data_IF_749339107329
#
_entry.id   IF_749339107329
#
_cell.length_a   1.000
_cell.length_b   1.000
_cell.length_c   1.000
_cell.angle_alpha   90.00
_cell.angle_beta   90.00
_cell.angle_gamma   90.00
#
_symmetry.space_group_name_H-M   'P 1'
#
loop_
_entity.id
_entity.type
_entity.pdbx_description
1 polymer ?
#
# COMPACT_ATOMS: atom_id res chain seq x y z
N UNK A 1 0.14 3.21 29.55
CA UNK A 1 1.59 2.71 29.38
C UNK A 1 2.43 4.05 29.00
N UNK A 2 3.61 3.79 29.58
CA UNK A 2 5.18 4.64 28.77
C UNK A 2 5.04 4.40 27.51
N UNK A 3 5.61 5.35 26.88
CA UNK A 3 6.00 5.66 25.81
C UNK A 3 7.09 4.60 25.13
N UNK A 4 7.84 4.18 26.13
CA UNK A 4 9.02 3.72 26.02
C UNK A 4 8.49 1.65 26.13
N UNK A 5 7.91 1.17 27.34
CA UNK A 5 6.94 0.33 27.12
C UNK A 5 6.20 -0.37 25.87
N UNK A 6 5.31 0.89 25.02
CA UNK A 6 4.98 0.93 23.61
C UNK A 6 5.66 0.64 22.57
N UNK A 7 7.07 1.34 22.59
CA UNK A 7 8.02 1.19 21.57
C UNK A 7 8.41 -0.58 22.04
N UNK A 8 8.76 -0.94 23.08
CA UNK A 8 9.16 -2.50 23.29
C UNK A 8 8.55 -3.46 23.18
N UNK A 9 7.28 -3.27 23.45
CA UNK A 9 6.07 -4.20 22.41
C UNK A 9 6.13 -4.14 21.50
N UNK A 10 6.07 -3.38 20.59
CA UNK A 10 6.22 -3.50 19.08
C UNK A 10 7.36 -4.02 18.48
N UNK A 11 8.48 -3.17 19.53
CA UNK A 11 10.01 -4.20 19.20
C UNK A 11 9.65 -5.40 18.95
N UNK A 12 9.40 -6.32 19.76
CA UNK A 12 8.84 -7.65 20.37
C UNK A 12 7.94 -8.55 19.86
N UNK A 13 6.86 -7.98 19.36
CA UNK A 13 5.85 -8.08 18.26
C UNK A 13 6.58 -8.32 16.95
N UNK A 14 6.99 -7.29 16.79
CA UNK A 14 8.27 -7.12 15.06
C UNK A 14 9.01 -8.90 15.23
N UNK A 15 9.42 -8.79 16.22
CA UNK A 15 10.69 -10.02 16.42
C UNK A 15 10.25 -10.79 15.94
N UNK A 16 8.77 -11.43 16.64
CA UNK A 16 7.99 -12.85 17.17
C UNK A 16 6.72 -12.17 16.16
N UNK A 17 6.33 -12.20 15.17
CA UNK A 17 5.60 -11.63 14.33
C UNK A 17 5.14 -13.19 13.74
N UNK A 18 6.00 -14.32 13.47
CA UNK A 18 5.32 -15.29 12.79
C UNK A 18 4.93 -16.32 14.33
N UNK A 19 5.13 -16.32 14.83
CA UNK A 19 4.28 -16.72 16.38
C UNK A 19 3.20 -15.92 16.84
N UNK A 20 3.13 -14.72 16.05
CA UNK A 20 1.71 -13.59 16.58
C UNK A 20 0.94 -14.02 15.14
N UNK A 21 1.74 -13.96 14.22
CA UNK A 21 0.65 -14.52 13.23
C UNK A 21 -0.33 -15.67 13.16
N UNK A 22 0.75 -16.75 13.66
CA UNK A 22 -0.07 -17.94 13.63
C UNK A 22 -1.44 -17.69 15.02
N UNK A 23 -1.00 -17.22 15.74
CA UNK A 23 -1.72 -17.08 16.81
C UNK A 23 -3.26 -16.24 16.60
N UNK A 24 -3.13 -15.43 15.42
CA UNK A 24 -4.26 -15.02 14.69
C UNK A 24 -5.27 -15.44 14.45
N UNK A 25 -4.92 -16.48 13.73
CA UNK A 25 -5.41 -17.67 13.08
C UNK A 25 -6.38 -18.98 14.15
N UNK A 26 -5.84 -18.29 15.43
CA UNK A 26 -6.55 -19.03 16.89
C UNK A 26 -5.59 -19.60 18.07
N UNK A 27 -6.52 -19.21 19.27
CA UNK A 27 -5.60 -19.80 20.23
C UNK A 27 -4.66 -21.40 19.86
N UNK A 28 -3.83 -21.62 20.65
CA UNK A 28 -2.99 -22.56 20.19
C UNK A 28 -1.86 -22.65 21.42
N UNK A 29 -1.88 -23.74 21.62
CA UNK A 29 -0.88 -24.90 22.63
C UNK A 29 1.04 -24.64 22.02
N UNK A 30 1.48 -24.45 23.22
CA UNK A 30 2.59 -24.41 23.21
C UNK A 30 3.88 -25.34 22.35
N UNK A 31 3.29 -26.53 22.04
CA UNK A 31 4.30 -27.45 21.41
C UNK A 31 3.59 -27.47 19.53
N UNK A 32 2.05 -27.39 19.53
CA UNK A 32 1.24 -26.84 17.94
C UNK A 32 2.25 -26.04 17.10
N UNK A 33 2.54 -24.21 18.63
CA UNK A 33 3.53 -23.77 17.76
C UNK A 33 5.25 -23.88 17.55
N UNK A 34 5.62 -24.65 18.07
CA UNK A 34 6.47 -25.45 17.89
C UNK A 34 6.66 -26.07 16.11
N UNK A 35 5.98 -26.95 16.35
CA UNK A 35 5.54 -27.80 14.80
C UNK A 35 4.92 -27.01 13.74
N UNK A 36 4.67 -25.62 14.30
CA UNK A 36 3.93 -24.80 12.81
C UNK A 36 4.73 -23.64 12.53
N UNK A 37 5.27 -23.38 13.78
CA UNK A 37 6.40 -21.58 13.43
C UNK A 37 7.75 -22.38 12.96
N UNK A 38 8.18 -21.76 11.97
CA UNK A 38 9.26 -22.42 11.06
C UNK A 38 10.71 -21.33 11.75
N UNK A 39 10.99 -22.10 13.19
CA UNK A 39 11.54 -21.79 14.35
C UNK A 39 11.75 -23.05 15.21
N UNK A 40 12.99 -23.08 15.70
CA UNK A 40 13.20 -24.05 17.22
C UNK A 40 12.91 -23.76 18.08
N UNK A 41 12.52 -24.83 19.04
CA UNK A 41 11.56 -25.05 20.19
C UNK A 41 11.81 -23.66 21.35
N UNK A 42 13.58 -23.38 21.05
CA UNK A 42 14.04 -22.80 21.86
C UNK A 42 13.46 -21.26 21.97
N UNK A 43 13.44 -20.97 20.30
CA UNK A 43 13.11 -19.77 19.97
C UNK A 43 11.80 -19.48 20.31
N UNK A 44 10.75 -20.56 19.91
CA UNK A 44 9.35 -20.47 19.75
C UNK A 44 9.14 -20.11 21.54
N UNK A 45 9.76 -20.89 22.51
CA UNK A 45 9.48 -20.85 24.03
C UNK A 45 10.05 -19.52 24.69
N UNK A 46 10.67 -19.00 24.13
CA UNK A 46 11.39 -17.62 24.59
C UNK A 46 10.22 -16.45 23.58
N UNK A 47 9.76 -16.77 22.92
CA UNK A 47 8.90 -15.86 22.45
C UNK A 47 7.62 -15.63 22.71
N UNK A 48 7.12 -16.57 22.91
CA UNK A 48 5.94 -17.12 23.82
C UNK A 48 5.97 -16.05 25.38
N UNK A 49 6.97 -16.50 25.45
CA UNK A 49 7.06 -15.48 27.07
C UNK A 49 7.73 -14.10 27.39
N UNK A 50 7.96 -14.11 26.23
CA UNK A 50 8.50 -12.25 25.29
C UNK A 50 6.98 -11.31 25.18
N UNK A 51 6.08 -12.22 24.36
CA UNK A 51 5.10 -11.28 23.97
C UNK A 51 4.24 -11.61 25.22
N UNK A 52 3.90 -12.81 26.11
CA UNK A 52 3.46 -12.85 27.56
C UNK A 52 3.70 -11.50 28.09
N UNK A 53 5.02 -11.29 28.48
CA UNK A 53 5.84 -10.28 29.81
C UNK A 53 4.93 -9.24 28.84
N UNK A 54 5.21 -8.63 27.62
CA UNK A 54 4.50 -7.44 26.99
C UNK A 54 3.17 -7.09 27.07
N UNK A 55 2.30 -8.02 27.46
CA UNK A 55 0.75 -8.48 27.66
C UNK A 55 0.38 -8.50 25.99
N UNK A 56 0.71 -8.77 25.23
CA UNK A 56 0.81 -9.11 23.59
C UNK A 56 -0.17 -10.16 23.33
N UNK A 57 0.14 -11.23 24.82
CA UNK A 57 -0.15 -12.77 24.36
C UNK A 57 -0.91 -12.81 25.86
N UNK A 58 -2.19 -13.88 25.94
CA UNK A 58 -2.05 -14.48 27.02
C UNK A 58 -2.17 -16.02 27.62
N UNK A 59 -1.86 -16.57 28.46
CA UNK A 59 -2.22 -18.25 28.61
C UNK A 59 -3.54 -18.20 29.07
N UNK A 60 -4.30 -19.11 29.00
CA UNK A 60 -5.41 -19.48 29.38
C UNK A 60 -5.67 -21.27 29.37
N UNK A 61 -5.85 -21.84 29.77
CA UNK A 61 -5.90 -23.45 29.94
C UNK A 61 -4.73 -24.42 28.90
N UNK A 62 -3.54 -23.60 29.17
CA UNK A 62 -2.50 -24.09 28.68
C UNK A 62 -2.20 -23.23 27.31
N UNK A 63 -3.22 -22.82 26.65
CA UNK A 63 -3.11 -22.35 25.27
C UNK A 63 -3.05 -20.95 25.56
N UNK A 64 -2.07 -20.31 24.60
CA UNK A 64 -1.85 -19.28 24.07
C UNK A 64 -2.62 -17.86 23.18
N UNK A 65 -3.13 -17.17 23.81
CA UNK A 65 -4.25 -16.14 22.57
C UNK A 65 -3.74 -14.86 22.58
N UNK A 66 -4.04 -14.20 22.00
CA UNK A 66 -3.90 -12.79 21.61
C UNK A 66 -4.72 -12.36 22.38
N UNK A 67 -3.68 -10.90 23.30
CA UNK A 67 -4.89 -10.11 23.70
C UNK A 67 -5.32 -8.91 22.64
N UNK A 68 -6.50 -8.29 23.77
CA UNK A 68 -7.07 -7.08 22.55
C UNK A 68 -5.89 -5.77 22.09
N UNK A 69 -4.85 -5.45 23.06
CA UNK A 69 -3.75 -4.65 22.89
C UNK A 69 -2.64 -5.42 21.78
N UNK A 70 -2.67 -6.62 22.42
CA UNK A 70 -1.42 -7.55 20.89
C UNK A 70 -2.28 -7.24 19.43
N UNK A 71 -3.28 -7.68 19.42
CA UNK A 71 -4.16 -7.47 18.23
C UNK A 71 -4.26 -6.27 17.48
N UNK A 72 -3.98 -5.44 18.42
CA UNK A 72 -3.88 -3.57 17.83
C UNK A 72 -2.70 -3.03 17.13
N UNK A 73 -1.28 -3.92 17.69
CA UNK A 73 -0.39 -3.20 17.63
C UNK A 73 -0.11 -4.17 16.53
N UNK A 74 0.14 -5.55 16.68
CA UNK A 74 0.39 -6.59 14.98
C UNK A 74 -0.37 -5.94 13.71
N UNK A 75 -2.17 -5.56 14.27
CA UNK A 75 -2.30 -4.66 12.53
C UNK A 75 -1.61 -3.29 12.36
N UNK A 76 -1.25 -2.65 13.26
CA UNK A 76 -0.70 -1.52 12.80
C UNK A 76 1.10 -2.33 12.39
N UNK A 77 1.75 -2.99 12.62
CA UNK A 77 2.80 -3.39 12.52
C UNK A 77 2.51 -4.15 10.99
N UNK A 78 1.84 -4.69 11.10
CA UNK A 78 1.45 -5.53 9.53
C UNK A 78 1.73 -4.58 8.30
N UNK A 79 0.28 -3.60 8.72
CA UNK A 79 0.27 -2.38 7.49
C UNK A 79 1.38 -1.84 7.58
N UNK A 80 2.68 -0.96 8.55
CA UNK A 80 3.77 -0.65 8.42
C UNK A 80 5.13 -1.45 7.73
N UNK A 81 4.57 -2.78 7.87
CA UNK A 81 5.92 -3.76 7.51
C UNK A 81 5.19 -3.68 5.58
N UNK A 82 4.25 -4.02 5.07
CA UNK A 82 3.67 -3.76 4.35
C UNK A 82 3.64 -2.70 3.46
N UNK A 83 3.72 -1.73 3.86
CA UNK A 83 3.77 -0.50 3.12
C UNK A 83 5.91 -0.60 2.94
N UNK A 84 6.47 -0.91 4.24
CA UNK A 84 8.06 -0.64 3.89
C UNK A 84 8.43 -1.64 2.73
N UNK A 85 7.71 -2.97 2.76
CA UNK A 85 7.80 -4.06 1.70
C UNK A 85 7.36 -3.57 0.40
N UNK A 86 6.21 -2.45 -0.01
CA UNK A 86 6.02 -2.43 -1.10
C UNK A 86 7.33 -0.95 -1.62
N UNK A 87 7.03 -0.28 -0.77
CA UNK A 87 8.80 0.45 -1.28
C UNK A 87 9.78 0.23 -1.66
N UNK A 88 10.50 -0.73 -0.41
CA UNK A 88 11.99 -1.85 -0.82
C UNK A 88 11.15 -2.27 -2.50
N UNK A 89 9.98 -2.64 -2.64
CA UNK A 89 10.05 -3.24 -3.79
C UNK A 89 10.07 -2.24 -5.11
N UNK A 90 9.58 -1.10 -4.92
CA UNK A 90 9.49 -0.31 -5.64
C UNK A 90 10.85 1.21 -5.33
N UNK A 91 11.90 0.60 -4.70
CA UNK A 91 12.75 1.73 -4.45
C UNK A 91 13.83 2.23 -6.20
N UNK A 92 13.78 1.49 -7.27
CA UNK A 92 14.14 2.11 -8.89
C UNK A 92 13.25 3.53 -8.87
N UNK A 93 11.95 3.41 -8.78
CA UNK A 93 10.96 3.99 -8.99
C UNK A 93 11.22 5.44 -8.23
N UNK A 94 11.53 5.13 -6.87
CA UNK A 94 11.83 6.44 -6.05
C UNK A 94 13.12 7.34 -6.17
N UNK A 95 14.00 6.44 -6.71
CA UNK A 95 15.46 6.71 -7.03
C UNK A 95 15.59 7.37 -8.32
N UNK A 96 14.63 7.93 -8.98
CA UNK A 96 14.31 8.35 -10.17
C UNK A 96 14.98 9.88 -10.41
N UNK A 97 15.32 10.96 -9.28
CA UNK A 97 15.95 11.65 -8.98
C UNK A 97 15.08 13.13 -9.54
N UNK A 98 13.72 12.41 -9.72
CA UNK A 98 12.45 13.85 -9.91
C UNK A 98 12.17 14.43 -8.02
N UNK A 99 12.46 15.56 -8.25
CA UNK A 99 11.94 16.31 -6.93
C UNK A 99 10.69 16.36 -6.52
N UNK A 100 10.30 15.38 -6.21
CA UNK A 100 8.84 15.04 -5.71
C UNK A 100 8.36 16.33 -4.64
N UNK A 101 8.10 17.41 -5.71
CA UNK A 101 7.53 18.49 -4.69
C UNK A 101 6.92 18.22 -3.50
N UNK A 102 6.01 17.26 -3.05
CA UNK A 102 5.66 16.82 -1.67
C UNK A 102 5.59 15.52 -0.97
N UNK A 103 5.60 15.25 -0.03
CA UNK A 103 6.03 13.83 1.03
C UNK A 103 4.20 13.10 -0.06
N UNK A 104 5.02 11.96 -0.73
CA UNK A 104 3.96 11.30 -0.95
C UNK A 104 4.02 10.27 0.60
N UNK A 105 2.22 10.25 0.51
CA UNK A 105 1.60 9.71 2.21
C UNK A 105 1.76 8.40 1.89
N UNK A 106 2.70 7.63 2.86
CA UNK A 106 2.93 6.37 2.52
C UNK A 106 2.02 5.27 2.63
N UNK A 107 0.46 6.02 3.13
CA UNK A 107 -0.67 4.96 3.19
C UNK A 107 -1.07 4.41 1.37
N UNK A 108 -0.13 5.51 0.57
CA UNK A 108 -0.35 4.74 -0.91
C UNK A 108 -0.04 3.70 -1.22
N UNK A 109 1.05 2.75 -0.55
CA UNK A 109 1.60 1.97 -0.86
C UNK A 109 0.89 0.60 -0.07
N UNK A 110 0.05 1.11 1.00
CA UNK A 110 -1.10 -0.21 1.50
C UNK A 110 -1.66 -0.54 0.18
N UNK A 111 -1.78 -2.05 0.28
CA UNK A 111 -2.57 -2.63 -1.21
C UNK A 111 -2.01 -2.40 -2.22
N UNK A 112 -0.96 -2.03 -2.32
CA UNK A 112 -0.38 -1.67 -3.58
C UNK A 112 0.15 -2.81 -4.28
N UNK A 113 0.50 -3.10 -5.49
CA UNK A 113 1.41 -3.63 -6.34
C UNK A 113 2.01 -3.06 -7.24
N UNK A 114 3.18 -3.27 -7.31
CA UNK A 114 4.35 -2.50 -7.80
C UNK A 114 4.87 -3.36 -9.23
N UNK A 115 4.65 -2.82 -10.08
CA UNK A 115 4.91 -3.55 -11.56
C UNK A 115 6.28 -2.81 -12.72
N UNK A 116 6.52 -3.87 -13.04
CA UNK A 116 7.43 -3.00 -14.02
C UNK A 116 7.28 -3.54 -15.54
N UNK A 117 6.68 -2.77 -16.01
CA UNK A 117 6.07 -2.86 -17.63
C UNK A 117 7.46 -2.39 -18.87
N UNK A 118 7.66 -3.34 -19.87
CA UNK A 118 8.20 -3.17 -20.69
C UNK A 118 10.01 -2.72 -20.61
N UNK A 119 10.33 -3.74 -20.26
CA UNK A 119 11.62 -3.41 -20.12
C UNK A 119 12.33 -3.97 -21.45
N UNK A 120 12.01 -4.40 -22.18
CA UNK A 120 12.00 -4.34 -23.61
C UNK A 120 11.36 -3.65 -24.80
N UNK A 121 9.81 -3.33 -24.66
CA UNK A 121 8.94 -2.36 -25.14
C UNK A 121 8.36 -1.58 -24.41
N UNK A 122 9.01 -0.47 -24.11
CA UNK A 122 8.26 0.59 -23.16
C UNK A 122 6.79 1.30 -23.19
N UNK A 123 6.46 1.18 -24.77
CA UNK A 123 4.92 1.70 -25.62
C UNK A 123 4.10 -0.04 -24.56
N UNK A 124 4.36 -0.65 -23.88
CA UNK A 124 3.69 -1.93 -23.29
C UNK A 124 2.75 -1.41 -21.88
N UNK A 125 3.94 0.10 -21.21
CA UNK A 125 3.43 0.46 -20.31
C UNK A 125 1.51 1.25 -20.52
N UNK A 126 1.36 1.50 -21.76
CA UNK A 126 0.12 2.39 -22.16
C UNK A 126 -1.01 1.43 -22.54
N UNK A 127 -0.63 0.29 -23.40
CA UNK A 127 -1.41 -1.20 -23.50
C UNK A 127 -2.47 -1.11 -21.65
N UNK A 128 -1.42 -1.54 -20.82
CA UNK A 128 -1.32 -1.98 -19.62
C UNK A 128 -2.59 -0.81 -19.15
N UNK A 129 -2.13 0.84 -19.35
CA UNK A 129 -3.01 1.59 -18.61
C UNK A 129 -4.59 1.87 -19.22
N UNK A 130 -4.54 1.34 -21.05
CA UNK A 130 -5.76 1.14 -21.52
C UNK A 130 -6.73 0.15 -20.41
N UNK A 131 -5.81 -0.93 -20.78
CA UNK A 131 -6.87 -2.08 -19.92
C UNK A 131 -7.15 -1.37 -18.61
N UNK A 132 -6.88 -0.33 -17.48
CA UNK A 132 -6.68 -0.75 -16.17
C UNK A 132 -8.02 0.39 -16.06
N UNK A 133 -7.85 1.89 -17.36
CA UNK A 133 -8.52 2.45 -17.44
C UNK A 133 -10.34 1.95 -17.96
N UNK A 134 -10.09 1.04 -18.53
CA UNK A 134 -11.78 0.51 -19.36
C UNK A 134 -12.31 -0.41 -18.27
N UNK A 135 -11.75 -0.80 -17.11
CA UNK A 135 -12.38 -1.36 -16.04
C UNK A 135 -12.82 -0.51 -14.90
N UNK A 136 -11.93 0.05 -14.57
CA UNK A 136 -12.16 0.98 -13.33
C UNK A 136 -13.50 1.95 -13.29
N UNK A 137 -13.83 1.78 -12.02
CA UNK A 137 -14.96 3.03 -11.87
C UNK A 137 -14.34 4.31 -11.44
N UNK A 138 -13.21 4.03 -10.30
CA UNK A 138 -12.46 5.40 -10.11
C UNK A 138 -11.22 5.87 -10.80
N UNK A 139 -10.43 6.56 -11.08
CA UNK A 139 -9.27 6.55 -11.82
C UNK A 139 -8.86 8.15 -10.55
N UNK A 140 -7.80 8.14 -10.16
CA UNK A 140 -6.89 9.55 -9.83
C UNK A 140 -5.23 9.42 -9.90
N UNK A 141 -4.93 10.37 -10.54
CA UNK A 141 -3.56 10.52 -10.83
C UNK A 141 -3.04 11.90 -10.94
N UNK A 142 -1.76 11.83 -10.73
CA UNK A 142 -0.81 12.96 -11.27
C UNK A 142 -0.32 12.72 -12.54
N UNK A 143 -0.19 13.58 -13.53
CA UNK A 143 -0.02 13.89 -14.82
C UNK A 143 1.13 15.01 -14.80
N UNK A 144 2.30 14.81 -14.86
CA UNK A 144 3.23 15.87 -15.11
C UNK A 144 3.77 15.96 -17.00
N UNK A 145 3.46 15.40 -17.58
CA UNK A 145 3.32 15.62 -19.05
C UNK A 145 1.95 14.82 -19.64
N UNK A 146 1.44 15.62 -20.39
CA UNK A 146 0.42 14.51 -21.21
C UNK A 146 0.82 13.65 -22.41
N UNK A 147 0.72 12.76 -22.65
CA UNK A 147 0.60 11.69 -23.84
C UNK A 147 -0.69 11.82 -24.63
N UNK A 148 -0.89 12.58 -25.61
CA UNK A 148 -2.32 12.68 -26.16
C UNK A 148 -3.01 11.43 -26.63
N UNK A 149 -1.87 10.17 -26.94
CA UNK A 149 -2.80 9.04 -27.23
C UNK A 149 -3.55 8.62 -25.96
N UNK A 150 -3.32 9.14 -24.62
CA UNK A 150 -3.75 8.06 -23.35
C UNK A 150 -5.02 9.09 -23.64
N UNK A 151 -5.15 10.83 -23.49
CA UNK A 151 -6.46 11.38 -23.75
C UNK A 151 -7.54 10.91 -24.04
N UNK A 152 -7.55 10.28 -25.17
CA UNK A 152 -8.13 10.26 -26.27
C UNK A 152 -9.10 9.08 -25.13
N UNK A 153 -8.77 8.08 -24.74
CA UNK A 153 -9.22 6.58 -24.32
C UNK A 153 -9.82 7.24 -22.64
N UNK A 154 -9.06 7.95 -21.82
CA UNK A 154 -9.71 8.98 -20.88
C UNK A 154 -11.16 9.52 -21.15
N UNK A 155 -11.12 10.12 -22.39
CA UNK A 155 -12.39 11.07 -22.75
C UNK A 155 -13.51 10.13 -22.64
N UNK A 156 -13.07 9.24 -23.74
CA UNK A 156 -14.30 8.47 -24.17
C UNK A 156 -14.85 7.40 -22.80
N UNK A 157 -13.75 7.00 -21.93
CA UNK A 157 -14.32 6.27 -20.58
C UNK A 157 -15.35 7.45 -19.98
N UNK A 158 -14.70 8.16 -19.72
CA UNK A 158 -15.28 9.32 -18.67
C UNK A 158 -16.54 10.15 -19.80
N UNK A 159 -16.82 10.01 -21.02
CA UNK A 159 -18.01 10.71 -21.53
C UNK A 159 -18.75 9.25 -21.93
N UNK A 160 -18.59 8.31 -21.54
CA UNK A 160 -19.85 6.99 -21.17
C UNK A 160 -19.98 6.88 -20.21
N UNK A 161 -20.23 7.80 -18.83
CA UNK A 161 -20.72 7.78 -17.74
C UNK A 161 -20.06 6.64 -16.61
N UNK A 162 -19.13 6.08 -17.22
CA UNK A 162 -18.54 4.82 -16.58
C UNK A 162 -17.52 5.45 -15.41
N UNK A 163 -16.80 5.77 -15.44
CA UNK A 163 -15.50 6.47 -14.60
C UNK A 163 -15.83 7.86 -14.22
N UNK A 164 -15.37 7.73 -12.66
CA UNK A 164 -15.02 9.42 -11.80
C UNK A 164 -13.32 9.29 -12.24
N UNK A 165 -12.81 10.39 -12.48
CA UNK A 165 -11.87 10.58 -12.35
C UNK A 165 -11.50 12.11 -12.13
N UNK A 166 -10.14 11.95 -11.73
CA UNK A 166 -9.58 13.24 -11.09
C UNK A 166 -7.87 13.09 -11.05
N UNK A 167 -7.96 14.20 -11.93
CA UNK A 167 -6.00 14.50 -12.59
C UNK A 167 -5.55 15.81 -11.94
N UNK A 168 -4.44 15.54 -11.21
CA UNK A 168 -3.49 16.63 -10.85
C UNK A 168 -2.58 17.19 -11.92
N UNK A 169 -2.44 17.91 -12.65
CA UNK A 169 -1.88 18.23 -13.68
C UNK A 169 -0.64 19.10 -13.69
N UNK A 170 0.57 18.83 -13.52
CA UNK A 170 1.73 20.01 -13.81
C UNK A 170 1.69 20.85 -14.94
N UNK A 171 2.03 22.13 -14.08
CA UNK A 171 1.41 23.52 -15.00
C UNK A 171 2.38 23.49 -16.36
N UNK A 172 2.68 23.58 -16.94
CA UNK A 172 2.86 22.95 -18.60
C UNK A 172 2.42 22.42 -19.08
N UNK A 173 1.75 21.15 -18.08
CA UNK A 173 1.31 20.29 -19.10
C UNK A 173 -0.79 20.87 -18.86
N UNK A 174 -0.98 21.53 -17.81
CA UNK A 174 -2.38 22.24 -17.80
C UNK A 174 -2.11 23.57 -18.85
N UNK A 175 -1.14 24.21 -18.91
CA UNK A 175 -1.18 25.03 -19.97
C UNK A 175 -1.17 24.08 -21.52
N UNK A 176 -0.36 23.07 -22.12
CA UNK A 176 -0.74 22.43 -23.31
C UNK A 176 -1.83 21.94 -23.56
N UNK A 177 -2.74 21.15 -22.64
CA UNK A 177 -4.59 21.03 -22.89
C UNK A 177 -5.32 22.01 -22.88
N UNK A 178 -4.94 23.41 -21.97
CA UNK A 178 -5.73 24.17 -22.45
C UNK A 178 -5.62 25.52 -24.27
N UNK A 179 -4.08 24.99 -24.60
CA UNK A 179 -3.84 25.51 -25.61
C UNK A 179 -4.48 24.56 -26.86
N UNK A 180 -3.95 23.49 -26.70
CA UNK A 180 -3.33 22.41 -27.95
C UNK A 180 -4.82 21.55 -27.99
N UNK A 181 -5.29 20.80 -27.12
CA UNK A 181 -6.27 19.63 -26.98
C UNK A 181 -7.46 20.24 -27.24
N UNK A 182 -8.22 19.25 -27.39
CA UNK A 182 -10.14 18.94 -28.12
C UNK A 182 -10.72 20.17 -27.08
N UNK A 183 -12.10 20.01 -27.60
CA UNK A 183 -12.75 21.37 -26.92
C UNK A 183 -13.10 20.53 -26.16
N UNK A 184 -13.53 19.09 -26.39
CA UNK A 184 -14.07 18.39 -25.26
C UNK A 184 -13.34 17.99 -24.41
N UNK A 185 -12.24 17.87 -24.26
CA UNK A 185 -11.04 18.00 -22.74
C UNK A 185 -10.89 19.46 -22.30
N UNK A 186 -11.14 19.88 -22.97
CA UNK A 186 -11.40 21.72 -21.98
C UNK A 186 -12.82 21.81 -21.37
N UNK A 187 -14.12 20.59 -21.71
CA UNK A 187 -15.07 20.80 -21.21
C UNK A 187 -15.10 19.77 -19.60
N UNK A 188 -14.45 18.88 -19.61
CA UNK A 188 -14.40 18.19 -18.89
C UNK A 188 -13.19 18.94 -17.67
N UNK A 189 -12.39 19.77 -18.38
CA UNK A 189 -11.31 20.50 -17.39
C UNK A 189 -12.40 21.16 -16.29
N UNK A 190 -13.53 21.61 -17.06
CA UNK A 190 -14.39 23.12 -16.52
C UNK A 190 -15.22 22.87 -15.52
N UNK A 191 -15.83 21.01 -15.67
CA UNK A 191 -16.78 20.48 -14.43
C UNK A 191 -16.68 20.38 -13.55
N UNK A 192 -15.32 20.62 -12.96
CA UNK A 192 -14.97 20.56 -11.45
C UNK A 192 -14.25 19.03 -10.69
N UNK A 193 -14.44 18.19 -11.98
CA UNK A 193 -14.03 16.36 -11.87
C UNK A 193 -12.38 16.84 -11.90
N UNK A 194 -11.76 17.39 -12.26
CA UNK A 194 -10.20 17.85 -11.87
C UNK A 194 -9.80 18.91 -11.54
N UNK A 195 -8.80 19.28 -10.21
CA UNK A 195 -8.89 20.15 -9.25
C UNK A 195 -7.31 20.29 -9.85
N UNK A 196 -7.31 21.74 -9.99
CA UNK A 196 -5.81 21.99 -10.45
C UNK A 196 -4.72 22.76 -9.44
#
# INVERSE_FOLDING_TARGET
MDAEKAHAAYMVLHKRSSIFKRLIDGPAYQNQLVDEVDASQSTVYRGLKQLEDHNLVKKQNGMYAPTTFGEIIYTQYERTDEIVQTFVESKQLLETGQEIGSVLDPSVALDATTLVIGKTRPDRVYEYLEEQVSEAAKISGVVPTIFSAMVETYLTQATANQLDAEFVFGKKATEHVQTELSNEFKTLLNTGNALL
#
